data_IF_132024805528
#
_entry.id   IF_132024805528
#
_cell.length_a   1.000
_cell.length_b   1.000
_cell.length_c   1.000
_cell.angle_alpha   90.00
_cell.angle_beta   90.00
_cell.angle_gamma   90.00
#
_symmetry.space_group_name_H-M   'P 1'
#
loop_
_entity.id
_entity.type
_entity.pdbx_description
1 polymer ?
#
# COMPACT_ATOMS: atom_id res chain seq x y z
N UNK A 1 50.41 -48.24 12.30
CA UNK A 1 48.70 -48.37 11.61
C UNK A 1 47.64 -48.63 11.58
N UNK A 2 47.66 -46.89 11.77
CA UNK A 2 46.61 -46.01 10.72
C UNK A 2 45.31 -46.36 10.34
N UNK A 3 44.26 -46.19 10.93
CA UNK A 3 42.78 -45.25 10.81
C UNK A 3 42.12 -46.10 9.78
N UNK A 4 40.92 -46.73 10.96
CA UNK A 4 39.79 -47.21 10.76
C UNK A 4 38.66 -46.48 11.08
N UNK A 5 38.46 -45.73 12.08
CA UNK A 5 37.83 -45.01 12.59
C UNK A 5 37.35 -43.55 11.84
N UNK A 6 37.95 -43.29 10.67
CA UNK A 6 37.89 -42.24 10.24
C UNK A 6 36.62 -42.27 8.86
N UNK A 7 35.95 -42.96 8.80
CA UNK A 7 34.75 -43.76 7.84
C UNK A 7 33.85 -43.45 8.12
N UNK A 8 33.19 -42.77 9.42
CA UNK A 8 31.85 -42.60 9.88
C UNK A 8 32.01 -41.61 10.11
N UNK A 9 32.60 -40.88 10.36
CA UNK A 9 32.41 -39.05 10.47
C UNK A 9 31.97 -38.22 9.72
N UNK A 10 32.19 -38.78 7.86
CA UNK A 10 32.36 -37.49 7.22
C UNK A 10 30.97 -37.88 6.64
N UNK A 11 29.86 -39.02 6.82
CA UNK A 11 28.81 -39.04 5.79
C UNK A 11 28.01 -37.91 6.83
N UNK A 12 27.86 -37.25 8.10
CA UNK A 12 27.41 -36.53 8.71
C UNK A 12 27.02 -35.12 8.93
N UNK A 13 28.14 -34.48 7.80
CA UNK A 13 28.69 -33.77 7.75
C UNK A 13 27.45 -32.74 6.40
N UNK A 14 27.22 -33.27 5.68
CA UNK A 14 26.72 -32.94 4.31
C UNK A 14 24.66 -33.42 4.63
N UNK A 15 24.01 -33.00 5.32
CA UNK A 15 23.09 -32.38 6.11
C UNK A 15 23.39 -31.17 6.75
N UNK A 16 23.99 -30.24 5.53
CA UNK A 16 23.30 -28.82 5.17
C UNK A 16 22.01 -28.93 4.69
N UNK A 17 21.24 -29.10 5.49
CA UNK A 17 19.35 -28.54 5.39
C UNK A 17 19.84 -27.31 4.94
N UNK A 18 19.60 -26.88 4.15
CA UNK A 18 19.25 -25.71 3.14
C UNK A 18 17.89 -25.95 3.97
N UNK A 19 17.84 -25.24 4.92
CA UNK A 19 16.97 -23.88 5.43
C UNK A 19 16.18 -23.46 4.20
N UNK A 20 15.21 -23.39 3.47
CA UNK A 20 15.16 -22.45 2.34
C UNK A 20 15.21 -21.00 3.66
N UNK A 21 15.93 -20.32 2.60
CA UNK A 21 15.91 -19.14 3.47
C UNK A 21 14.86 -18.10 3.68
N UNK A 22 14.01 -18.16 4.86
CA UNK A 22 12.95 -17.20 5.37
C UNK A 22 13.24 -16.04 4.48
N UNK A 23 12.49 -15.98 3.35
CA UNK A 23 12.47 -14.25 2.59
C UNK A 23 12.01 -13.91 3.99
N UNK A 24 12.52 -12.74 4.48
CA UNK A 24 11.94 -11.92 5.69
C UNK A 24 11.14 -11.09 4.73
N UNK A 25 9.90 -12.05 4.92
CA UNK A 25 8.31 -11.25 4.66
C UNK A 25 9.05 -9.47 4.93
N UNK A 26 9.06 -8.60 4.00
CA UNK A 26 9.17 -7.32 4.19
C UNK A 26 8.14 -6.71 4.71
N UNK A 27 8.06 -6.31 6.44
CA UNK A 27 6.98 -6.04 7.10
C UNK A 27 6.62 -4.76 6.55
N UNK A 28 6.92 -4.60 5.84
CA UNK A 28 6.09 -3.18 5.50
C UNK A 28 5.23 -3.38 3.58
N UNK A 29 5.65 -4.44 3.35
CA UNK A 29 5.00 -4.84 1.90
C UNK A 29 3.68 -5.05 2.00
N UNK A 30 2.77 -4.92 2.51
CA UNK A 30 1.21 -4.90 2.48
C UNK A 30 1.10 -3.57 2.61
N UNK A 31 1.86 -2.97 3.72
CA UNK A 31 1.09 -0.93 3.84
C UNK A 31 1.58 -0.08 1.83
N UNK A 32 3.04 -0.72 1.59
CA UNK A 32 3.78 -0.16 0.69
C UNK A 32 2.63 -0.34 -0.72
N UNK A 33 2.71 -1.78 -0.85
CA UNK A 33 1.28 -2.22 -2.18
C UNK A 33 -0.11 -1.91 -1.87
N UNK A 34 -1.06 -1.30 -0.39
CA UNK A 34 -1.79 -0.90 -0.74
C UNK A 34 -1.28 0.90 -0.98
N UNK A 35 -1.01 1.21 -0.66
CA UNK A 35 -0.19 2.42 -1.11
C UNK A 35 -0.06 2.82 -2.39
N UNK A 36 0.71 1.93 -2.90
CA UNK A 36 0.38 1.91 -4.27
C UNK A 36 -0.87 2.11 -5.31
N UNK A 37 -1.54 1.07 -4.64
CA UNK A 37 -2.92 0.49 -5.56
C UNK A 37 -3.58 1.81 -4.66
N UNK A 38 -3.60 2.74 -4.35
CA UNK A 38 -4.29 3.74 -3.82
C UNK A 38 -3.90 5.12 -4.46
N UNK A 39 -2.53 4.96 -4.84
CA UNK A 39 -2.13 6.30 -5.89
C UNK A 39 -2.44 5.96 -7.44
N UNK A 40 -2.36 4.40 -7.61
CA UNK A 40 -2.59 4.20 -8.88
C UNK A 40 -4.16 4.61 -9.41
N UNK A 41 -5.10 4.12 -8.59
CA UNK A 41 -6.57 4.70 -8.78
C UNK A 41 -6.72 5.72 -8.60
N UNK A 42 -6.07 7.11 -8.17
CA UNK A 42 -6.38 7.91 -8.45
C UNK A 42 -5.71 8.33 -9.43
N UNK A 43 -4.97 7.96 -9.99
CA UNK A 43 -4.43 8.52 -11.62
C UNK A 43 -5.47 8.12 -12.82
N UNK A 44 -6.24 6.68 -12.48
CA UNK A 44 -7.03 6.39 -13.09
C UNK A 44 -8.54 7.12 -12.68
N UNK A 45 -9.19 7.81 -12.07
CA UNK A 45 -10.18 9.16 -11.87
C UNK A 45 -9.75 10.10 -12.57
N UNK A 46 -8.33 10.68 -12.58
CA UNK A 46 -7.77 11.78 -13.20
C UNK A 46 -7.34 11.94 -14.52
N UNK A 47 -7.49 10.52 -15.20
CA UNK A 47 -7.21 10.13 -16.60
C UNK A 47 -8.88 9.85 -17.48
N UNK A 48 -9.55 9.20 -16.52
CA UNK A 48 -10.96 9.66 -17.40
C UNK A 48 -11.82 10.09 -17.09
N UNK A 49 -11.93 10.78 -15.68
CA UNK A 49 -12.07 12.27 -15.26
C UNK A 49 -11.73 13.56 -16.47
N UNK A 50 -10.56 13.27 -16.87
CA UNK A 50 -10.05 14.50 -17.98
C UNK A 50 -11.22 14.24 -19.13
N UNK A 51 -11.48 13.09 -19.91
CA UNK A 51 -11.97 12.57 -20.43
C UNK A 51 -13.55 12.90 -20.39
N UNK A 52 -14.12 13.17 -19.23
CA UNK A 52 -15.55 13.15 -19.71
C UNK A 52 -16.04 12.00 -18.76
N UNK A 53 -15.74 11.17 -18.35
CA UNK A 53 -16.05 9.97 -17.78
C UNK A 53 -16.51 9.93 -16.26
N UNK A 54 -17.23 10.42 -15.88
CA UNK A 54 -17.78 10.74 -14.37
C UNK A 54 -17.94 9.10 -13.77
N UNK A 55 -18.88 8.18 -14.64
CA UNK A 55 -18.78 7.32 -13.76
C UNK A 55 -17.36 6.73 -13.87
N UNK A 56 -16.41 6.37 -14.26
CA UNK A 56 -15.19 5.99 -13.84
C UNK A 56 -14.81 6.42 -12.59
N UNK A 57 -14.59 8.06 -12.62
CA UNK A 57 -14.22 8.42 -11.28
C UNK A 57 -14.98 7.97 -10.06
N UNK A 58 -16.16 7.70 -10.21
CA UNK A 58 -16.92 6.87 -9.42
C UNK A 58 -16.51 5.23 -8.92
N UNK A 59 -16.49 4.87 -10.18
CA UNK A 59 -15.67 2.92 -10.24
C UNK A 59 -14.07 3.47 -9.21
N UNK A 60 -13.67 3.92 -9.98
CA UNK A 60 -12.04 3.74 -9.30
C UNK A 60 -11.89 4.63 -7.80
N UNK A 61 -12.87 5.71 -7.80
CA UNK A 61 -13.20 6.54 -6.65
C UNK A 61 -13.64 5.45 -5.50
N UNK A 62 -14.61 4.62 -5.22
CA UNK A 62 -14.97 3.70 -4.69
C UNK A 62 -14.05 2.52 -4.41
N UNK A 63 -13.53 2.00 -5.76
CA UNK A 63 -12.34 1.08 -5.46
C UNK A 63 -10.79 1.71 -4.55
N UNK A 64 -10.91 3.38 -5.03
CA UNK A 64 -9.88 3.54 -3.65
C UNK A 64 -9.94 3.90 -2.49
N UNK A 65 -11.23 4.48 -2.11
CA UNK A 65 -11.88 4.13 -0.66
C UNK A 65 -11.85 2.54 -0.08
N UNK A 66 -12.04 1.93 -0.48
CA UNK A 66 -11.73 0.76 0.41
C UNK A 66 -10.47 0.42 0.50
N UNK A 67 -9.73 0.77 -0.40
CA UNK A 67 -7.95 0.44 -0.18
C UNK A 67 -6.90 1.34 0.94
N UNK A 68 -7.87 2.56 0.68
CA UNK A 68 -7.50 3.52 1.69
C UNK A 68 -8.16 3.20 2.86
N UNK A 69 -9.41 3.10 3.45
CA UNK A 69 -9.59 2.20 4.40
C UNK A 69 -9.25 1.07 5.03
N UNK A 70 -8.66 0.04 4.25
CA UNK A 70 -7.71 -0.69 4.68
C UNK A 70 -6.18 -0.35 4.80
N UNK A 71 -5.86 0.16 4.35
CA UNK A 71 -4.63 1.10 4.45
C UNK A 71 -4.68 1.35 6.06
N UNK A 72 -5.62 2.36 6.11
CA UNK A 72 -6.16 2.86 7.64
C UNK A 72 -5.99 1.86 8.50
N UNK A 73 -6.63 0.89 8.60
CA UNK A 73 -7.54 -0.06 9.66
C UNK A 73 -5.69 -1.19 9.53
N UNK A 74 -4.71 -1.21 8.39
CA UNK A 74 -3.54 -2.03 9.34
C UNK A 74 -2.76 -0.94 9.31
N UNK A 75 -2.47 0.51 9.41
CA UNK A 75 -1.59 1.33 10.14
C UNK A 75 -2.31 1.92 11.66
N UNK A 76 -3.61 1.61 11.85
CA UNK A 76 -4.07 1.76 13.03
C UNK A 76 -3.77 0.31 13.95
N UNK A 77 -3.82 -1.42 13.53
CA UNK A 77 -3.38 -1.83 13.79
C UNK A 77 -2.24 -2.46 14.36
N UNK A 78 -1.18 -1.89 13.22
CA UNK A 78 -0.03 -2.63 13.02
C UNK A 78 1.06 -1.97 13.93
N UNK A 79 1.75 -3.11 14.69
CA UNK A 79 2.86 -3.44 16.18
C UNK A 79 3.88 -2.69 15.38
N UNK A 80 4.47 -2.59 14.14
CA UNK A 80 5.82 -2.16 13.78
C UNK A 80 6.03 -0.69 14.46
N UNK A 81 7.39 -0.79 15.02
CA UNK A 81 8.01 0.27 15.95
C UNK A 81 8.17 1.63 14.57
N UNK A 82 9.22 1.39 13.34
CA UNK A 82 8.91 2.71 12.54
C UNK A 82 7.92 3.32 11.92
N UNK A 83 6.37 2.34 11.76
CA UNK A 83 5.41 2.96 11.69
C UNK A 83 4.75 3.38 13.23
N UNK A 84 4.63 3.17 14.49
CA UNK A 84 4.64 3.82 15.53
C UNK A 84 5.35 4.92 15.70
N UNK A 85 6.08 5.67 15.75
CA UNK A 85 6.60 6.83 15.22
C UNK A 85 5.90 8.01 14.53
N UNK A 86 5.68 7.39 13.41
CA UNK A 86 4.99 8.42 12.35
C UNK A 86 3.51 8.12 12.20
N UNK A 87 2.83 7.46 12.63
CA UNK A 87 1.26 6.72 12.88
C UNK A 87 0.46 7.85 12.50
N UNK A 88 0.74 8.68 13.62
CA UNK A 88 -0.18 9.66 13.68
C UNK A 88 -0.51 11.05 12.21
N UNK A 89 0.69 10.89 11.81
CA UNK A 89 1.12 11.53 10.50
C UNK A 89 0.41 11.13 9.82
N UNK A 90 0.93 9.49 9.65
CA UNK A 90 0.21 8.97 8.40
C UNK A 90 -1.03 8.88 8.39
N UNK A 91 -1.68 8.87 9.30
CA UNK A 91 -3.14 8.75 9.46
C UNK A 91 -3.73 9.84 8.95
N UNK A 92 -3.27 11.29 9.43
CA UNK A 92 -3.88 11.90 8.97
C UNK A 92 -3.72 12.25 7.33
N UNK A 93 -2.78 12.64 7.06
CA UNK A 93 -2.57 11.65 5.76
C UNK A 93 -3.42 11.23 4.99
N UNK A 94 -3.79 9.67 5.59
CA UNK A 94 -4.65 8.90 4.95
C UNK A 94 -6.22 9.37 4.78
N UNK A 95 -6.55 9.90 5.93
CA UNK A 95 -7.79 10.53 6.43
C UNK A 95 -8.29 11.74 5.62
N UNK A 96 -7.32 12.45 5.29
CA UNK A 96 -7.27 13.54 4.06
C UNK A 96 -7.34 13.15 2.82
N UNK A 97 -6.77 12.23 2.39
CA UNK A 97 -6.62 11.34 1.04
C UNK A 97 -8.29 10.71 0.97
N UNK A 98 -8.75 9.74 1.97
CA UNK A 98 -9.87 9.39 1.54
C UNK A 98 -11.07 10.46 1.97
N UNK A 99 -11.36 11.39 2.58
CA UNK A 99 -11.75 12.79 2.50
C UNK A 99 -12.39 13.46 0.95
N UNK A 100 -11.14 13.50 0.49
CA UNK A 100 -11.58 13.96 -0.90
C UNK A 100 -11.82 12.84 -1.93
N UNK A 101 -11.11 11.39 -1.80
CA UNK A 101 -12.08 10.13 -2.74
C UNK A 101 -13.54 10.05 -2.68
N UNK A 102 -13.64 10.31 -1.36
CA UNK A 102 -15.33 10.37 -1.46
C UNK A 102 -16.10 11.50 -1.17
N UNK A 103 -15.63 12.65 -2.11
CA UNK A 103 -15.84 13.79 -2.19
C UNK A 103 -15.81 14.12 -3.89
N UNK A 104 -14.86 12.82 -4.46
CA UNK A 104 -14.80 12.72 -5.97
C UNK A 104 -16.43 11.52 -6.20
N UNK A 105 -16.12 11.02 -5.87
CA UNK A 105 -17.64 9.81 -5.84
C UNK A 105 -18.80 10.52 -5.53
N UNK A 106 -18.72 11.16 -4.40
CA UNK A 106 -20.16 11.85 -4.43
C UNK A 106 -20.43 12.75 -5.66
N UNK A 107 -19.84 13.67 -6.08
CA UNK A 107 -19.72 14.67 -6.96
C UNK A 107 -19.94 13.97 -8.22
N UNK A 108 -19.51 12.73 -8.43
CA UNK A 108 -19.44 11.61 -9.78
C UNK A 108 -20.75 11.09 -9.75
N UNK A 109 -21.31 10.70 -8.69
CA UNK A 109 -22.76 10.61 -8.71
C UNK A 109 -23.85 11.61 -8.99
N UNK A 110 -23.25 12.23 -8.68
CA UNK A 110 -23.69 13.66 -9.42
C UNK A 110 -23.78 14.23 -10.44
N UNK A 111 -22.89 13.45 -11.44
CA UNK A 111 -22.51 14.08 -12.87
C UNK A 111 -22.26 15.39 -12.79
N UNK A 112 -21.73 15.80 -11.36
CA UNK A 112 -20.36 17.10 -11.86
C UNK A 112 -19.22 16.73 -11.77
N UNK A 113 -19.00 16.23 -13.36
CA UNK A 113 -17.47 15.44 -13.86
C UNK A 113 -16.29 17.13 -13.75
N UNK A 114 -16.24 18.32 -13.66
CA UNK A 114 -15.52 18.65 -13.56
C UNK A 114 -15.14 19.01 -11.65
N UNK A 115 -16.11 19.35 -10.96
CA UNK A 115 -15.65 19.34 -9.82
C UNK A 115 -15.86 17.60 -9.13
N UNK A 116 -15.80 17.22 -9.78
CA UNK A 116 -15.33 15.29 -9.30
C UNK A 116 -13.95 15.48 -9.88
N UNK A 117 -13.78 15.88 -11.27
CA UNK A 117 -11.97 15.84 -11.52
C UNK A 117 -11.39 16.39 -10.51
N UNK A 118 -11.49 18.13 -9.77
CA UNK A 118 -10.85 18.67 -8.72
C UNK A 118 -11.13 17.73 -7.85
N UNK A 119 -11.80 17.39 -7.14
CA UNK A 119 -11.46 16.15 -6.19
C UNK A 119 -10.85 15.22 -6.15
N UNK A 120 -10.37 14.72 -7.33
CA UNK A 120 -10.01 13.46 -8.30
C UNK A 120 -8.02 13.70 -8.05
N UNK A 121 -7.97 15.16 -8.72
CA UNK A 121 -6.99 15.86 -8.32
C UNK A 121 -6.35 15.84 -7.06
N UNK A 122 -7.00 16.68 -6.32
CA UNK A 122 -6.75 16.32 -4.88
C UNK A 122 -6.67 15.20 -4.02
N UNK A 123 -7.38 13.96 -4.52
CA UNK A 123 -7.15 13.12 -3.70
C UNK A 123 -5.85 12.63 -4.23
N UNK A 124 -5.37 12.57 -5.54
CA UNK A 124 -4.23 11.70 -6.04
C UNK A 124 -2.92 12.64 -5.45
N UNK A 125 -2.74 14.12 -4.92
CA UNK A 125 -1.81 14.96 -4.51
C UNK A 125 -1.36 14.37 -3.00
N UNK A 126 -2.54 13.81 -2.31
CA UNK A 126 -2.81 13.04 -1.24
C UNK A 126 -2.25 11.85 -1.37
N UNK A 127 -2.76 11.23 -1.88
CA UNK A 127 -2.78 9.36 -1.86
C UNK A 127 -0.66 9.36 -2.78
N UNK A 128 -0.41 10.46 -3.44
CA UNK A 128 0.98 10.31 -3.35
C UNK A 128 2.00 10.74 -2.45
N UNK A 129 1.55 12.00 -1.83
CA UNK A 129 2.12 12.54 -0.49
C UNK A 129 2.05 11.09 0.95
N UNK A 130 0.89 9.98 1.04
CA UNK A 130 1.00 9.23 2.20
C UNK A 130 1.88 7.99 1.45
N UNK A 131 2.04 7.58 0.06
CA UNK A 131 2.75 6.78 -0.67
C UNK A 131 4.43 7.49 0.03
N UNK A 132 4.78 7.98 -0.24
CA UNK A 132 5.82 8.61 -0.14
C UNK A 132 6.44 8.55 1.40
N UNK A 133 5.26 8.79 2.06
CA UNK A 133 5.61 8.53 3.96
C UNK A 133 5.50 7.19 4.69
N UNK A 134 5.00 6.48 3.45
CA UNK A 134 5.07 4.73 3.67
C UNK A 134 6.05 4.10 3.31
N UNK A 135 6.69 4.63 1.79
CA UNK A 135 8.09 4.06 1.68
C UNK A 135 9.13 4.71 2.46
N UNK A 136 9.36 5.64 2.68
CA UNK A 136 10.05 6.20 3.82
C UNK A 136 10.65 5.23 4.72
N UNK A 137 9.42 4.83 5.20
CA UNK A 137 9.89 3.98 6.39
C UNK A 137 10.62 2.82 6.14
N UNK A 138 11.70 2.13 6.93
CA UNK A 138 12.84 1.55 7.10
C UNK A 138 12.57 0.56 8.39
#
# INVERSE_FOLDING_TARGET
>A
MQSRFLTIFILCASLLVRLPARAEEDPLGSLRQLSNEMYRLSQEMITHGSEGHAHEIVSHGREMIERTETLIREVESSPLPALQEKKKAILASLKATLKQAQAAVRLGEQEKTGPALDASRKASFRAKQSRQQLQSLK
#
